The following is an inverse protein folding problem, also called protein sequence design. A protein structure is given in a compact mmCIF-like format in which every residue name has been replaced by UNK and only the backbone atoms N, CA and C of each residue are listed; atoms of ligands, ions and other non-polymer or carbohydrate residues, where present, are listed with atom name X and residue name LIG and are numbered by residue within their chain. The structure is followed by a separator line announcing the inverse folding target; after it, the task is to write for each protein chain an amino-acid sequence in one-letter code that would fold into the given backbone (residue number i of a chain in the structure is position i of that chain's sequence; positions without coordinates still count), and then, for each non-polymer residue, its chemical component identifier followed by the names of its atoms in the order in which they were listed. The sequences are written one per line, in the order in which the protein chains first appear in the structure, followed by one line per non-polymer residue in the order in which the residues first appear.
data_IF_708617702013
#
_entry.id   IF_708617702013
#
_cell.length_a   1.000
_cell.length_b   1.000
_cell.length_c   1.000
_cell.angle_alpha   90.00
_cell.angle_beta   90.00
_cell.angle_gamma   90.00
#
_symmetry.space_group_name_H-M   'P 1'
#
loop_
_entity.id
_entity.type
_entity.pdbx_description
1 polymer ?
#
# COMPACT_ATOMS: atom_id res chain seq x y z
N UNK A 1 -47.21 7.74 49.13
CA UNK A 1 -45.90 6.99 48.54
C UNK A 1 -46.61 7.42 47.39
N UNK A 2 -45.25 8.70 46.81
CA UNK A 2 -45.02 9.49 46.33
C UNK A 2 -44.64 8.96 45.06
N UNK A 3 -44.56 8.71 43.55
CA UNK A 3 -44.02 8.00 42.30
C UNK A 3 -43.39 9.11 41.77
N UNK A 4 -42.21 9.19 41.83
CA UNK A 4 -41.49 11.00 41.24
C UNK A 4 -40.92 9.81 39.59
N UNK A 5 -41.81 9.71 38.61
CA UNK A 5 -41.19 9.69 37.41
C UNK A 5 -40.14 10.66 36.83
N UNK A 6 -39.06 9.75 37.40
CA UNK A 6 -37.88 10.72 36.45
C UNK A 6 -38.00 10.65 35.09
N UNK A 7 -38.15 11.61 34.64
CA UNK A 7 -38.60 12.31 32.92
C UNK A 7 -37.06 12.01 32.42
N UNK A 8 -36.51 11.41 31.91
CA UNK A 8 -35.20 11.07 30.90
C UNK A 8 -36.22 11.45 30.14
N UNK A 9 -34.81 13.08 30.38
CA UNK A 9 -34.90 14.30 28.86
C UNK A 9 -33.51 13.64 28.39
N UNK A 10 -34.39 12.93 27.00
CA UNK A 10 -34.47 12.52 25.75
C UNK A 10 -34.03 13.82 24.99
N UNK A 11 -33.13 14.52 24.83
CA UNK A 11 -32.67 15.75 24.09
C UNK A 11 -33.36 15.08 22.93
N UNK A 12 -34.61 15.78 22.35
CA UNK A 12 -34.90 15.75 20.84
C UNK A 12 -33.91 16.54 20.12
N UNK A 13 -33.54 16.21 19.00
CA UNK A 13 -32.66 17.25 18.44
C UNK A 13 -33.96 17.94 17.41
N UNK A 14 -34.18 19.30 18.00
CA UNK A 14 -35.37 20.11 17.26
C UNK A 14 -34.45 20.58 15.93
N UNK A 15 -34.81 19.92 14.95
CA UNK A 15 -34.21 19.78 13.17
C UNK A 15 -34.57 21.38 13.04
N UNK A 16 -36.24 21.46 13.55
CA UNK A 16 -36.27 23.17 12.94
C UNK A 16 -35.52 24.02 13.61
N UNK A 17 -35.22 24.43 14.97
CA UNK A 17 -34.26 24.89 15.60
C UNK A 17 -33.29 25.08 15.00
N UNK A 18 -32.48 23.98 14.67
CA UNK A 18 -31.18 24.06 13.61
C UNK A 18 -30.99 24.52 12.80
N UNK A 19 -32.28 24.57 11.73
CA UNK A 19 -32.40 25.32 10.22
C UNK A 19 -32.67 26.78 11.16
N UNK A 20 -33.87 27.25 11.56
CA UNK A 20 -33.94 28.88 11.70
C UNK A 20 -32.73 29.21 12.65
N UNK A 21 -31.74 28.27 13.18
CA UNK A 21 -30.37 28.90 13.51
C UNK A 21 -29.42 29.34 12.68
N UNK A 22 -29.69 28.26 11.96
CA UNK A 22 -28.69 28.41 10.19
C UNK A 22 -28.98 29.66 9.45
N UNK A 23 -30.59 29.93 9.71
CA UNK A 23 -30.96 31.08 9.02
C UNK A 23 -30.61 32.46 9.28
N UNK A 24 -30.80 32.49 10.84
CA UNK A 24 -30.47 33.48 11.75
C UNK A 24 -28.88 34.16 11.52
N UNK A 25 -28.09 32.69 11.11
CA UNK A 25 -26.22 33.30 11.42
C UNK A 25 -25.91 33.29 9.49
N UNK A 26 -26.74 33.11 8.76
CA UNK A 26 -26.24 33.21 7.43
C UNK A 26 -25.53 34.13 6.52
N UNK A 27 -24.84 34.98 7.49
CA UNK A 27 -23.86 35.89 6.80
C UNK A 27 -22.82 35.11 7.09
N UNK A 28 -22.36 34.85 8.49
CA UNK A 28 -21.52 34.09 9.11
C UNK A 28 -21.17 32.75 8.22
N UNK A 29 -21.79 31.90 7.54
CA UNK A 29 -21.44 31.12 6.84
C UNK A 29 -21.26 31.69 5.49
N UNK A 30 -22.02 32.53 4.97
CA UNK A 30 -21.60 33.27 3.55
C UNK A 30 -19.80 33.58 3.84
N UNK A 31 -19.48 34.08 5.02
CA UNK A 31 -18.31 34.31 4.80
C UNK A 31 -17.16 32.85 5.08
N UNK A 32 -17.54 31.98 5.96
CA UNK A 32 -17.11 31.00 6.45
C UNK A 32 -16.87 30.08 5.13
N UNK A 33 -17.69 29.75 4.22
CA UNK A 33 -17.63 28.37 3.20
C UNK A 33 -16.74 28.63 2.38
N UNK A 34 -16.50 30.33 1.81
CA UNK A 34 -15.48 30.27 0.59
C UNK A 34 -14.43 30.15 1.33
N UNK A 35 -14.12 30.46 2.75
CA UNK A 35 -13.01 30.47 3.04
C UNK A 35 -12.47 28.78 3.42
N UNK A 36 -13.20 28.26 3.80
CA UNK A 36 -12.87 26.45 3.83
C UNK A 36 -12.66 26.02 2.45
N UNK A 37 -13.62 26.54 1.57
CA UNK A 37 -13.02 26.30 -0.03
C UNK A 37 -11.99 26.47 -0.57
N UNK A 38 -11.72 27.58 -0.32
CA UNK A 38 -10.19 28.14 -0.77
C UNK A 38 -9.22 27.33 0.18
N UNK A 39 -9.04 27.17 1.62
CA UNK A 39 -8.55 26.44 1.88
C UNK A 39 -8.28 24.82 2.13
N UNK A 40 -9.66 24.16 1.41
CA UNK A 40 -9.45 23.07 1.15
C UNK A 40 -8.96 22.91 -0.52
N UNK A 41 -9.34 23.55 -1.10
CA UNK A 41 -8.53 23.65 -2.70
C UNK A 41 -6.73 23.86 -2.29
N UNK A 42 -6.44 24.82 -1.69
CA UNK A 42 -4.88 24.79 -1.48
C UNK A 42 -4.29 23.46 -0.84
N UNK A 43 -5.21 23.14 0.28
CA UNK A 43 -4.41 21.74 0.88
C UNK A 43 -4.61 20.36 -0.57
N UNK A 44 -5.71 20.34 -1.63
CA UNK A 44 -5.36 19.15 -2.25
C UNK A 44 -4.65 19.61 -3.40
N UNK A 45 -3.76 21.06 -3.95
CA UNK A 45 -3.04 21.18 -4.67
C UNK A 45 -1.52 20.71 -4.16
N UNK A 46 -1.37 20.54 -2.69
CA UNK A 46 -0.09 19.98 -2.01
C UNK A 46 -0.15 18.45 -2.12
N UNK A 47 -1.09 18.12 -2.33
CA UNK A 47 -1.14 16.10 -2.86
C UNK A 47 0.17 15.76 -3.58
N UNK A 48 0.77 14.99 -3.83
CA UNK A 48 1.57 14.64 -4.67
C UNK A 48 0.74 13.89 -5.77
N UNK A 49 0.77 13.69 -6.68
CA UNK A 49 0.32 12.67 -7.61
C UNK A 49 1.04 11.51 -8.04
N UNK A 50 0.45 10.28 -8.00
CA UNK A 50 0.26 8.97 -8.21
C UNK A 50 -0.12 8.48 -9.38
N UNK A 51 0.69 7.58 -9.57
CA UNK A 51 0.39 6.92 -11.01
C UNK A 51 0.17 5.46 -10.43
N UNK A 52 0.05 4.45 -11.47
CA UNK A 52 -0.41 3.24 -11.60
C UNK A 52 -0.03 2.26 -12.57
N UNK A 53 0.86 1.48 -12.62
CA UNK A 53 0.79 0.67 -13.36
C UNK A 53 0.32 -1.16 -12.81
N UNK A 54 -0.16 -1.56 -14.20
CA UNK A 54 -0.90 -2.60 -13.89
C UNK A 54 -0.34 -3.68 -14.75
N UNK A 55 0.50 -5.30 -14.50
CA UNK A 55 0.55 -6.15 -15.10
C UNK A 55 -0.30 -7.03 -15.27
N UNK A 56 -0.42 -7.99 -15.92
CA UNK A 56 -1.39 -9.15 -15.87
C UNK A 56 -0.54 -10.43 -16.51
N UNK A 57 -0.76 -11.62 -15.58
CA UNK A 57 0.05 -12.61 -16.08
C UNK A 57 -1.03 -13.70 -15.63
N UNK A 58 -1.18 -14.26 -17.24
CA UNK A 58 -1.69 -15.65 -17.02
C UNK A 58 -0.91 -16.94 -17.18
N UNK A 59 -1.27 -17.66 -15.84
CA UNK A 59 -0.20 -18.85 -15.74
C UNK A 59 -0.56 -19.85 -16.85
N UNK A 60 0.05 -20.32 -17.46
CA UNK A 60 0.45 -21.19 -18.57
C UNK A 60 0.01 -22.94 -17.66
N UNK A 61 -1.22 -23.05 -18.33
CA UNK A 61 -2.10 -24.40 -17.66
C UNK A 61 -1.64 -25.22 -18.83
N UNK A 62 0.13 -25.79 -18.13
CA UNK A 62 0.59 -27.40 -19.23
C UNK A 62 -0.98 -28.66 -18.18
N UNK A 63 -0.69 -29.33 -18.71
CA UNK A 63 -1.47 -29.95 -18.39
C UNK A 63 -0.31 -31.47 -17.87
N UNK A 64 -0.13 -31.12 -16.38
CA UNK A 64 0.62 -31.91 -15.23
C UNK A 64 0.07 -33.34 -15.37
N UNK A 65 0.62 -34.19 -15.76
CA UNK A 65 -0.20 -35.79 -16.06
C UNK A 65 0.61 -36.10 -14.19
N UNK A 66 -0.36 -35.81 -13.27
CA UNK A 66 -0.33 -35.52 -11.85
C UNK A 66 -1.00 -36.75 -10.96
N UNK A 67 -0.77 -37.73 -11.37
CA UNK A 67 -1.10 -38.60 -10.68
C UNK A 67 -0.02 -39.22 -9.22
N UNK A 68 0.97 -38.58 -9.40
CA UNK A 68 1.89 -38.51 -8.08
C UNK A 68 2.20 -37.85 -7.44
N UNK A 69 1.62 -36.66 -7.56
CA UNK A 69 2.06 -35.11 -6.60
C UNK A 69 0.20 -34.78 -6.31
N UNK A 70 -0.76 -35.43 -6.56
CA UNK A 70 -2.19 -35.29 -6.12
C UNK A 70 -2.35 -35.84 -4.64
N UNK A 71 -1.00 -37.56 -4.61
CA UNK A 71 -1.27 -37.80 -3.78
C UNK A 71 -0.78 -37.66 -2.61
N UNK A 72 0.38 -37.24 -2.99
CA UNK A 72 1.29 -36.23 -1.73
C UNK A 72 0.94 -35.05 -0.99
N UNK A 73 -0.23 -34.10 -2.05
CA UNK A 73 -0.82 -33.16 -1.37
C UNK A 73 -1.98 -33.82 -0.87
N UNK A 74 -2.37 -34.74 -1.02
CA UNK A 74 -3.61 -35.32 -0.30
C UNK A 74 -3.36 -35.65 1.20
N UNK A 75 -1.70 -36.18 1.26
CA UNK A 75 -1.45 -36.46 2.40
C UNK A 75 -1.10 -35.45 3.34
N UNK A 76 -0.91 -34.52 2.76
CA UNK A 76 -0.72 -32.99 3.69
C UNK A 76 -1.96 -32.33 3.73
N UNK A 77 -2.88 -32.82 3.78
CA UNK A 77 -4.53 -32.47 4.04
C UNK A 77 -5.04 -30.82 3.12
N UNK A 78 -4.20 -31.03 1.84
CA UNK A 78 -4.67 -30.31 0.95
C UNK A 78 -5.41 -31.19 -0.24
N UNK A 79 -6.83 -31.08 0.02
CA UNK A 79 -7.61 -31.18 -1.10
C UNK A 79 -7.40 -30.17 -2.28
N UNK A 80 -7.22 -31.49 -3.66
CA UNK A 80 -6.73 -31.26 -4.27
C UNK A 80 -8.01 -31.58 -5.38
N UNK A 81 -8.74 -31.97 -5.04
CA UNK A 81 -9.81 -32.94 -5.23
C UNK A 81 -10.88 -32.40 -6.35
N UNK A 82 -10.14 -31.47 -6.68
CA UNK A 82 -11.19 -30.58 -8.24
C UNK A 82 -10.67 -29.51 -9.09
N UNK A 83 -9.01 -29.11 -8.34
CA UNK A 83 -8.48 -28.60 -9.30
C UNK A 83 -7.61 -29.58 -9.81
N UNK A 84 -8.03 -29.15 -11.69
CA UNK A 84 -6.85 -29.65 -12.40
C UNK A 84 -5.82 -29.00 -11.80
N UNK A 85 -4.44 -30.01 -11.62
CA UNK A 85 -3.20 -29.97 -11.33
C UNK A 85 -2.61 -29.19 -12.45
N UNK A 86 -2.40 -27.98 -12.40
CA UNK A 86 -1.65 -26.85 -13.01
C UNK A 86 0.17 -26.88 -12.34
N UNK A 87 1.22 -27.65 -13.53
CA UNK A 87 2.23 -27.37 -13.02
C UNK A 87 2.91 -26.78 -12.80
N UNK A 88 2.50 -25.10 -11.94
CA UNK A 88 3.16 -23.99 -11.39
C UNK A 88 3.64 -24.85 -9.84
N UNK A 89 4.83 -25.07 -9.64
CA UNK A 89 5.32 -25.09 -8.12
C UNK A 89 4.11 -24.71 -7.40
N UNK A 90 3.74 -23.45 -7.62
CA UNK A 90 3.20 -22.62 -6.61
C UNK A 90 2.26 -22.37 -7.05
N UNK A 91 1.28 -22.43 -5.94
CA UNK A 91 -0.49 -22.18 -6.25
C UNK A 91 -0.43 -20.59 -6.43
N UNK A 92 -1.48 -20.20 -7.87
CA UNK A 92 -1.53 -18.64 -8.14
C UNK A 92 -1.95 -18.29 -7.07
N UNK A 93 -2.90 -18.82 -5.79
CA UNK A 93 -3.21 -18.33 -4.59
C UNK A 93 -2.63 -17.80 -3.13
N UNK A 94 -0.79 -18.15 -3.10
CA UNK A 94 0.31 -17.60 -2.93
C UNK A 94 0.64 -16.74 -3.39
N UNK A 95 0.64 -16.16 -4.33
CA UNK A 95 1.84 -15.22 -4.85
C UNK A 95 1.17 -13.49 -4.11
N UNK A 96 0.17 -13.32 -3.92
CA UNK A 96 0.48 -12.45 -2.94
C UNK A 96 0.81 -12.43 -1.44
N UNK A 97 1.10 -13.82 -1.27
CA UNK A 97 1.52 -13.69 0.28
C UNK A 97 3.41 -13.74 0.01
N UNK A 98 3.64 -13.88 -1.51
CA UNK A 98 5.58 -14.33 -1.62
C UNK A 98 5.49 -12.74 -1.89
N UNK A 99 4.83 -11.87 -2.94
CA UNK A 99 5.35 -10.59 -3.13
C UNK A 99 5.34 -9.79 -2.21
N UNK A 100 4.77 -10.10 -0.55
CA UNK A 100 4.64 -9.28 0.43
C UNK A 100 6.06 -10.26 1.43
N UNK A 101 5.79 -11.31 0.71
CA UNK A 101 7.34 -11.75 2.09
C UNK A 101 8.66 -10.91 2.35
N UNK A 102 9.14 -10.65 3.48
CA UNK A 102 10.43 -10.24 4.07
C UNK A 102 11.73 -10.28 2.83
N UNK A 103 11.66 -11.24 1.78
CA UNK A 103 12.67 -11.43 0.98
C UNK A 103 13.00 -11.16 -0.05
N UNK A 104 11.53 -11.12 -0.28
CA UNK A 104 10.86 -10.59 -1.64
C UNK A 104 10.81 -8.80 -2.04
N UNK A 105 10.59 -8.21 -0.91
CA UNK A 105 10.70 -6.96 -0.81
C UNK A 105 11.88 -6.39 -0.17
N UNK A 106 12.55 -7.19 0.20
CA UNK A 106 14.05 -6.28 0.59
C UNK A 106 14.94 -6.72 -1.21
N UNK A 107 14.69 -8.18 -1.67
CA UNK A 107 14.85 -7.97 -3.40
C UNK A 107 15.17 -6.35 -4.03
N UNK A 108 13.65 -5.62 -3.79
CA UNK A 108 13.00 -4.61 -5.14
C UNK A 108 14.28 -3.54 -4.04
N UNK A 109 14.93 -3.46 -2.94
CA UNK A 109 15.76 -2.20 -2.27
C UNK A 109 16.97 -2.19 -3.58
N UNK A 110 17.65 -3.13 -3.97
CA UNK A 110 18.68 -2.63 -5.04
C UNK A 110 18.03 -2.51 -6.95
N UNK A 111 16.54 -2.38 -6.61
CA UNK A 111 16.43 -2.32 -8.01
C UNK A 111 16.76 -0.62 -8.50
N UNK A 112 17.77 -0.43 -9.71
CA UNK A 112 17.81 1.01 -10.28
C UNK A 112 16.47 1.64 -10.75
N UNK A 113 16.53 2.61 -10.46
CA UNK A 113 15.10 3.56 -10.78
C UNK A 113 15.98 5.01 -11.46
N UNK A 114 15.04 5.51 -12.73
CA UNK A 114 14.92 6.40 -13.05
C UNK A 114 13.75 7.42 -13.37
N UNK A 115 13.79 8.63 -12.59
CA UNK A 115 12.51 9.37 -13.32
C UNK A 115 12.59 9.81 -14.27
N UNK A 116 11.14 9.54 -15.02
CA UNK A 116 10.83 10.51 -16.29
C UNK A 116 11.54 11.64 -16.88
N UNK A 117 11.89 12.52 -16.03
CA UNK A 117 12.71 13.87 -15.89
C UNK A 117 14.06 13.45 -16.08
N UNK A 118 15.04 12.46 -15.67
CA UNK A 118 15.80 12.27 -15.73
C UNK A 118 16.63 13.00 -14.25
N UNK A 119 16.25 13.22 -13.72
CA UNK A 119 16.66 14.20 -12.37
C UNK A 119 16.74 13.28 -11.22
N UNK A 120 16.19 12.22 -11.02
CA UNK A 120 16.93 10.88 -10.32
C UNK A 120 17.13 9.08 -11.07
N UNK A 121 18.13 8.79 -10.09
CA UNK A 121 18.69 7.61 -11.00
C UNK A 121 19.47 7.25 -9.99
N UNK A 122 18.85 6.53 -8.59
CA UNK A 122 19.22 5.67 -7.61
C UNK A 122 18.80 4.63 -7.29
N UNK A 123 18.76 3.49 -6.27
CA UNK A 123 18.02 2.70 -5.82
C UNK A 123 16.95 3.14 -5.43
N UNK A 124 15.91 1.99 -5.86
CA UNK A 124 14.43 2.27 -5.31
C UNK A 124 14.61 2.29 -3.57
N UNK A 125 15.36 1.98 -3.26
CA UNK A 125 15.74 1.95 -1.42
C UNK A 125 15.87 3.80 -1.47
N UNK A 126 16.73 3.91 -1.65
CA UNK A 126 17.58 5.66 -1.76
C UNK A 126 16.40 6.43 -2.07
N UNK A 127 15.60 6.23 -3.43
CA UNK A 127 14.62 6.64 -4.12
C UNK A 127 13.36 7.10 -2.80
N UNK A 128 13.00 6.09 -1.79
CA UNK A 128 12.22 5.75 -1.16
C UNK A 128 12.43 6.73 0.13
N UNK A 129 13.83 6.35 0.51
CA UNK A 129 14.27 7.59 1.92
C UNK A 129 14.26 8.67 1.57
N UNK A 130 14.73 9.23 0.94
CA UNK A 130 15.35 10.67 0.04
C UNK A 130 14.68 11.37 -0.85
N UNK A 131 13.72 11.07 -1.82
CA UNK A 131 13.27 11.57 -2.76
C UNK A 131 12.32 11.75 -2.93
N UNK A 132 11.25 10.61 -1.81
CA UNK A 132 9.61 10.95 -2.55
C UNK A 132 9.65 12.04 -1.80
N UNK A 133 8.56 12.64 -2.65
CA UNK A 133 7.78 13.79 -2.15
C UNK A 133 6.71 13.19 -1.29
N UNK A 134 6.28 14.09 -0.29
CA UNK A 134 5.82 14.31 1.12
C UNK A 134 5.04 15.74 1.34
N UNK A 135 3.25 15.57 1.40
CA UNK A 135 2.82 16.82 1.75
C UNK A 135 3.54 17.78 2.65
N UNK A 136 3.66 18.98 2.41
CA UNK A 136 4.32 19.95 3.31
C UNK A 136 4.05 19.72 4.77
N UNK A 137 2.98 19.16 5.27
CA UNK A 137 2.00 19.19 6.52
C UNK A 137 3.02 17.94 6.99
N UNK A 138 3.08 16.69 6.42
CA UNK A 138 3.83 16.02 7.12
C UNK A 138 5.20 15.52 7.11
N UNK A 139 6.20 16.91 6.73
CA UNK A 139 7.34 17.13 6.60
C UNK A 139 6.99 18.09 8.13
N UNK A 140 6.28 19.05 8.62
CA UNK A 140 5.79 19.02 9.88
C UNK A 140 5.23 18.67 10.81
N UNK A 141 4.93 17.42 10.58
CA UNK A 141 4.63 16.36 11.76
C UNK A 141 5.91 15.47 12.32
N UNK A 142 6.56 15.00 10.91
CA UNK A 142 7.74 14.76 11.04
C UNK A 142 8.46 15.32 12.12
N UNK A 143 8.87 17.19 11.87
CA UNK A 143 9.63 17.72 12.65
C UNK A 143 9.15 17.38 14.34
N UNK A 144 7.90 17.65 14.36
CA UNK A 144 7.32 17.11 15.33
C UNK A 144 7.71 16.28 16.35
N UNK A 145 7.01 15.18 15.53
CA UNK A 145 7.63 13.54 16.20
C UNK A 145 8.81 13.25 16.32
N UNK A 146 9.77 14.15 15.33
CA UNK A 146 11.34 13.84 15.76
C UNK A 146 11.98 14.50 17.21
N UNK A 147 10.80 15.70 17.75
CA UNK A 147 11.26 16.31 18.51
C UNK A 147 10.51 15.04 20.11
N UNK A 148 10.21 14.11 19.72
CA UNK A 148 9.75 13.28 20.65
C UNK A 148 10.21 11.96 20.80
N UNK A 149 10.92 11.95 19.51
CA UNK A 149 11.12 10.88 19.40
C UNK A 149 12.90 10.93 19.46
N UNK A 150 13.23 9.78 20.27
CA UNK A 150 14.62 9.38 20.70
C UNK A 150 15.38 9.51 19.56
N UNK A 151 16.37 10.01 19.23
CA UNK A 151 17.43 10.21 17.83
C UNK A 151 18.03 8.72 17.70
N UNK A 152 17.68 8.01 17.06
CA UNK A 152 18.28 6.92 16.31
C UNK A 152 19.04 7.34 15.18
N UNK A 153 20.55 6.97 16.19
CA UNK A 153 21.22 7.38 15.40
C UNK A 153 22.45 5.81 14.74
N UNK A 154 21.28 5.38 13.94
CA UNK A 154 22.18 4.18 12.99
C UNK A 154 21.93 5.12 11.67
N UNK A 155 22.43 5.43 11.10
CA UNK A 155 22.96 5.65 9.63
C UNK A 155 24.39 4.98 9.55
N UNK A 156 24.41 3.95 9.45
CA UNK A 156 25.14 3.08 8.50
C UNK A 156 24.72 2.33 7.46
N UNK A 157 24.68 3.50 6.08
CA UNK A 157 24.80 2.86 4.84
C UNK A 157 25.88 1.86 4.89
N UNK A 158 26.41 1.35 4.89
CA UNK A 158 27.30 0.02 4.98
C UNK A 158 26.64 -0.98 3.52
N UNK A 159 26.94 -1.70 2.68
CA UNK A 159 26.88 -2.04 1.56
C UNK A 159 27.18 -3.09 2.57
N UNK A 160 26.56 -3.87 3.39
CA UNK A 160 26.13 -5.20 3.38
C UNK A 160 24.58 -5.54 2.75
N UNK A 161 24.95 -6.82 2.31
CA UNK A 161 23.28 -7.46 1.82
C UNK A 161 22.51 -7.77 2.80
N UNK A 162 21.37 -6.79 2.27
CA UNK A 162 20.55 -6.69 3.13
C UNK A 162 20.12 -8.19 3.43
N UNK A 163 19.99 -8.31 5.34
CA UNK A 163 19.60 -9.83 5.73
C UNK A 163 17.97 -9.50 5.58
N UNK A 164 16.96 -10.30 5.36
CA UNK A 164 15.75 -10.45 5.28
C UNK A 164 15.12 -10.66 6.60
N UNK A 165 16.28 -11.18 7.06
CA UNK A 165 15.69 -11.54 8.30
C UNK A 165 16.02 -11.43 9.52
N UNK A 166 17.24 -10.03 9.52
CA UNK A 166 17.01 -9.04 10.25
C UNK A 166 17.28 -7.60 9.62
N UNK A 167 15.84 -7.18 9.36
CA UNK A 167 16.20 -5.31 9.11
C UNK A 167 16.32 -4.52 10.35
N UNK A 168 16.92 -3.63 9.91
CA UNK A 168 17.01 -2.52 10.68
C UNK A 168 15.75 -1.67 10.51
N UNK A 169 15.49 -0.89 11.25
CA UNK A 169 13.74 0.21 11.79
C UNK A 169 13.68 0.91 10.90
N UNK A 170 15.12 1.49 9.75
CA UNK A 170 14.67 1.84 8.61
C UNK A 170 14.52 1.32 7.26
N UNK A 171 14.93 -0.18 7.40
CA UNK A 171 15.17 -0.80 6.23
C UNK A 171 13.38 -1.84 6.01
N UNK A 172 12.93 -1.72 7.23
CA UNK A 172 11.51 -2.23 7.89
C UNK A 172 10.72 -1.34 7.65
N UNK A 173 10.62 0.15 8.05
CA UNK A 173 10.04 1.03 7.23
C UNK A 173 9.78 1.35 5.75
N UNK A 174 11.40 1.00 4.83
CA UNK A 174 10.88 1.08 3.57
C UNK A 174 9.89 -0.01 3.05
N UNK A 175 10.83 -1.82 3.67
CA UNK A 175 9.62 -2.52 3.32
C UNK A 175 8.21 -2.12 2.89
N UNK A 176 7.90 -2.13 4.31
CA UNK A 176 6.50 -1.74 4.76
C UNK A 176 5.60 -0.53 3.58
N UNK A 177 6.11 -0.17 3.11
CA UNK A 177 6.22 1.11 2.06
C UNK A 177 6.35 0.60 0.77
N UNK A 178 7.45 -0.38 0.82
CA UNK A 178 7.09 -1.14 -0.77
C UNK A 178 5.91 -2.14 -0.46
N UNK A 179 5.46 -2.81 0.45
CA UNK A 179 4.28 -3.68 0.46
C UNK A 179 3.04 -2.72 0.28
N UNK A 180 3.04 -1.49 0.73
CA UNK A 180 1.85 -0.77 0.73
C UNK A 180 1.44 -0.48 -0.95
N UNK A 181 3.26 -0.09 -1.75
CA UNK A 181 2.74 0.26 -2.82
C UNK A 181 2.42 -0.82 -3.38
N UNK A 182 3.11 -2.20 -4.34
CA UNK A 182 2.77 -3.24 -4.75
C UNK A 182 1.70 -4.30 -3.66
N UNK A 183 0.73 -3.94 -5.33
CA UNK A 183 -0.15 -4.91 -4.68
C UNK A 183 -0.91 -5.95 -5.69
N UNK A 184 -0.78 -7.46 -5.12
CA UNK A 184 -1.34 -8.67 -6.24
C UNK A 184 -2.79 -9.15 -6.01
N UNK A 185 -3.39 -9.37 -6.67
CA UNK A 185 -4.50 -10.13 -6.53
C UNK A 185 -4.80 -11.38 -7.72
N UNK A 186 -5.21 -12.40 -7.65
CA UNK A 186 -5.22 -13.73 -7.84
C UNK A 186 -6.94 -13.53 -8.45
N UNK A 187 -7.52 -13.60 -9.72
CA UNK A 187 -8.77 -13.83 -10.06
C UNK A 187 -9.19 -15.47 -10.00
N UNK A 188 -9.93 -15.94 -9.49
CA UNK A 188 -10.45 -16.73 -8.72
C UNK A 188 -10.80 -18.05 -9.71
N UNK A 189 -11.41 -17.27 -11.14
CA UNK A 189 -11.83 -17.89 -12.25
C UNK A 189 -11.32 -18.44 -13.45
N UNK A 190 -10.02 -17.43 -13.67
CA UNK A 190 -9.48 -17.89 -14.77
C UNK A 190 -7.86 -17.63 -14.09
N UNK A 191 -7.58 -17.54 -13.00
CA UNK A 191 -6.05 -17.68 -12.24
C UNK A 191 -5.55 -16.76 -12.54
N UNK A 192 -5.62 -15.30 -12.98
CA UNK A 192 -5.13 -14.60 -13.65
C UNK A 192 -4.35 -13.61 -12.40
N UNK A 193 -3.13 -13.25 -12.88
CA UNK A 193 -2.49 -12.81 -11.87
C UNK A 193 -1.88 -11.31 -11.95
N UNK A 194 -2.55 -10.23 -11.23
CA UNK A 194 -2.96 -8.66 -11.40
C UNK A 194 -1.65 -8.34 -10.47
N UNK A 195 -0.72 -7.62 -10.90
CA UNK A 195 0.32 -7.16 -10.26
C UNK A 195 0.08 -5.63 -10.64
N UNK A 196 0.00 -4.90 -9.64
CA UNK A 196 -0.34 -3.15 -9.66
C UNK A 196 0.95 -2.69 -8.47
N UNK A 197 1.74 -1.62 -9.09
CA UNK A 197 2.23 -0.90 -8.12
C UNK A 197 1.56 0.87 -8.86
N UNK A 198 1.63 1.23 -7.57
CA UNK A 198 1.56 3.22 -7.25
C UNK A 198 2.87 3.37 -6.63
N UNK A 199 3.62 4.45 -7.59
CA UNK A 199 4.47 5.63 -7.56
C UNK A 199 4.12 6.57 -7.90
N UNK A 200 5.25 7.26 -7.32
CA UNK A 200 4.43 9.38 -7.91
C UNK A 200 5.20 9.76 -9.18
N UNK A 201 6.54 8.68 -9.62
CA UNK A 201 6.56 8.79 -11.35
C UNK A 201 6.39 7.77 -11.96
N UNK A 202 5.98 8.11 -13.38
CA UNK A 202 5.30 6.98 -14.25
C UNK A 202 6.57 5.93 -14.74
N UNK A 203 7.62 6.41 -14.49
CA UNK A 203 8.49 5.71 -15.47
C UNK A 203 9.03 4.44 -13.92
N UNK A 204 9.54 5.13 -12.99
CA UNK A 204 9.70 4.37 -12.08
C UNK A 204 8.56 3.34 -11.69
N UNK A 205 7.11 4.06 -11.93
CA UNK A 205 5.71 2.75 -11.47
C UNK A 205 6.18 1.79 -12.56
N UNK A 206 6.45 2.29 -13.58
CA UNK A 206 6.49 1.02 -15.02
C UNK A 206 7.97 0.07 -15.10
N UNK A 207 8.81 0.25 -14.01
CA UNK A 207 10.18 0.16 -14.44
C UNK A 207 9.64 -1.24 -12.84
N UNK A 208 9.47 -0.48 -11.84
CA UNK A 208 8.61 -1.52 -10.98
C UNK A 208 7.92 -2.44 -11.35
N UNK A 209 7.03 -1.96 -11.42
CA UNK A 209 6.14 -3.27 -12.38
C UNK A 209 6.71 -4.32 -12.95
N UNK A 210 7.09 -3.99 -14.29
CA UNK A 210 8.37 -5.00 -14.90
C UNK A 210 9.04 -5.59 -13.71
N UNK A 211 10.19 -5.29 -12.95
CA UNK A 211 10.92 -6.08 -11.97
C UNK A 211 10.10 -6.63 -11.75
N UNK A 212 8.92 -6.69 -10.67
CA UNK A 212 8.16 -7.49 -9.44
C UNK A 212 7.70 -8.50 -10.66
N UNK A 213 7.01 -8.56 -11.83
CA UNK A 213 6.74 -9.22 -12.93
C UNK A 213 7.85 -10.40 -12.90
N UNK A 214 9.07 -9.79 -13.44
CA UNK A 214 10.43 -10.87 -14.03
C UNK A 214 10.87 -11.67 -12.49
N UNK A 215 11.02 -10.96 -11.57
CA UNK A 215 11.11 -11.65 -10.58
C UNK A 215 10.08 -12.44 -9.54
N UNK A 216 9.40 -12.19 -9.93
CA UNK A 216 8.03 -13.34 -9.62
C UNK A 216 8.32 -14.38 -10.42
N UNK A 217 8.52 -14.64 -11.85
CA UNK A 217 8.48 -15.65 -12.46
C UNK A 217 10.01 -15.84 -12.59
N UNK A 218 10.54 -15.30 -11.99
CA UNK A 218 12.28 -15.95 -11.32
C UNK A 218 11.95 -16.66 -10.14
N UNK A 219 10.81 -16.61 -9.31
CA UNK A 219 10.73 -17.37 -7.85
C UNK A 219 9.50 -18.73 -7.96
N UNK A 220 9.20 -18.89 -9.51
CA UNK A 220 8.30 -20.24 -9.51
C UNK A 220 9.05 -21.11 -10.71
#
# INVERSE_FOLDING_TARGET
MENKDKDENIKQIDVVAIVKAMWQHRKLYFITLPIVIVISCLLILCVPRYYNSTAKLAPELSSFNSSSLGDLASSFGFDLGNSSSNGDAIFPELYPDLINSNDFLTSLFDVKVKSLDGTINTTYYDYLATKQESPWWSKTMNTVKSWFAEKDTTTNANNNKVNPFRLTKQQDRIARSIASKVSCTVDKKNYVISISVQDQDPLICATLTDTVQSRLQQFI
#
